data_IF_410090484251
#
_entry.id   IF_410090484251
#
_cell.length_a   1.000
_cell.length_b   1.000
_cell.length_c   1.000
_cell.angle_alpha   90.00
_cell.angle_beta   90.00
_cell.angle_gamma   90.00
#
_symmetry.space_group_name_H-M   'P 1'
#
loop_
_entity.id
_entity.type
_entity.pdbx_description
1 polymer ?
#
# COMPACT_ATOMS: atom_id res chain seq x y z
N UNK A 1 -7.05 21.44 15.26
CA UNK A 1 -7.32 21.36 14.38
C UNK A 1 -6.39 22.68 12.79
N UNK A 2 -6.40 23.89 12.51
CA UNK A 2 -5.42 24.96 12.04
C UNK A 2 -3.69 23.75 11.58
N UNK A 3 -3.26 23.55 13.08
CA UNK A 3 -2.03 23.17 13.01
C UNK A 3 -1.41 21.62 12.35
N UNK A 4 -3.27 20.75 12.38
CA UNK A 4 -2.78 19.49 12.09
C UNK A 4 -2.94 19.54 10.85
N UNK A 5 -4.20 20.38 9.67
CA UNK A 5 -4.05 20.56 8.49
C UNK A 5 -2.51 21.20 7.97
N UNK A 6 -1.79 22.31 8.58
CA UNK A 6 -0.51 22.28 8.48
C UNK A 6 0.84 21.35 8.04
N UNK A 7 0.07 20.54 9.24
CA UNK A 7 1.54 19.71 9.40
C UNK A 7 0.92 18.77 8.29
N UNK A 8 -0.04 18.26 8.12
CA UNK A 8 -0.63 17.11 6.86
C UNK A 8 -0.25 17.54 5.41
N UNK A 9 -0.18 18.78 5.21
CA UNK A 9 -0.01 19.40 3.90
C UNK A 9 1.93 19.17 4.26
N UNK A 10 2.32 20.24 4.65
CA UNK A 10 3.92 19.92 5.17
C UNK A 10 4.32 18.57 5.03
N UNK A 11 3.78 17.45 5.77
CA UNK A 11 3.81 15.92 5.41
C UNK A 11 4.28 15.55 3.80
N UNK A 12 2.39 15.08 3.86
CA UNK A 12 2.49 15.47 2.32
C UNK A 12 3.72 15.83 1.23
N UNK A 13 3.82 17.46 1.16
CA UNK A 13 5.63 18.00 0.68
C UNK A 13 5.96 17.44 0.25
N UNK A 14 6.38 17.04 2.36
CA UNK A 14 7.69 16.37 2.31
C UNK A 14 7.98 15.21 1.58
N UNK A 15 7.30 14.00 1.73
CA UNK A 15 7.21 12.91 0.77
C UNK A 15 7.63 13.07 -0.54
N UNK A 16 6.64 14.33 -1.29
CA UNK A 16 6.69 14.44 -2.28
C UNK A 16 8.96 14.69 -2.88
N UNK A 17 9.29 15.52 -1.68
CA UNK A 17 10.12 16.19 -1.71
C UNK A 17 11.86 15.20 -1.38
N UNK A 18 11.81 14.08 -0.05
CA UNK A 18 12.31 13.87 0.08
C UNK A 18 12.10 12.17 -0.17
N UNK A 19 10.98 11.39 -0.09
CA UNK A 19 10.52 10.27 -0.01
C UNK A 19 11.21 9.31 1.33
N UNK A 20 11.60 8.46 0.87
CA UNK A 20 12.22 7.06 1.72
C UNK A 20 14.04 7.09 1.57
N UNK A 21 14.34 7.91 2.23
CA UNK A 21 16.11 7.63 1.87
C UNK A 21 16.40 6.94 2.88
N UNK A 22 17.65 5.86 2.44
CA UNK A 22 17.98 4.85 2.77
C UNK A 22 18.72 4.64 4.13
N UNK A 23 19.10 5.79 4.46
CA UNK A 23 20.21 6.55 5.38
C UNK A 23 19.36 6.89 6.73
N UNK A 24 18.26 6.98 6.50
CA UNK A 24 17.00 7.47 7.34
C UNK A 24 16.60 6.53 8.19
N UNK A 25 16.63 6.52 9.91
CA UNK A 25 15.68 5.54 10.41
C UNK A 25 13.89 5.49 9.81
N UNK A 26 13.49 4.43 9.57
CA UNK A 26 12.00 4.59 9.09
C UNK A 26 11.54 3.66 10.01
N UNK A 27 10.05 4.50 10.72
CA UNK A 27 9.39 3.56 11.77
C UNK A 27 8.76 2.22 11.13
N UNK A 28 8.52 2.07 9.16
CA UNK A 28 8.13 0.99 9.14
C UNK A 28 9.01 -0.03 9.34
N UNK A 29 9.65 0.29 9.06
CA UNK A 29 11.57 -0.70 9.15
C UNK A 29 11.30 -0.94 10.97
N UNK A 30 11.25 -0.36 11.95
CA UNK A 30 11.24 -1.02 13.32
C UNK A 30 9.83 -1.98 13.58
N UNK A 31 8.56 -1.44 13.04
CA UNK A 31 7.24 -2.11 13.05
C UNK A 31 7.67 -3.30 12.12
N UNK A 32 8.18 -4.10 11.05
CA UNK A 32 8.70 -4.61 10.68
C UNK A 32 9.64 -6.13 11.46
N UNK A 33 10.80 -5.06 11.96
CA UNK A 33 11.58 -5.77 12.66
C UNK A 33 10.97 -6.58 13.74
N UNK A 34 9.92 -5.37 14.93
CA UNK A 34 9.07 -5.96 15.88
C UNK A 34 8.19 -7.47 15.20
N UNK A 35 7.42 -6.93 14.20
CA UNK A 35 7.07 -8.23 13.28
C UNK A 35 7.57 -9.64 13.67
N UNK A 36 8.99 -9.46 13.19
CA UNK A 36 9.94 -10.20 12.44
C UNK A 36 10.10 -10.96 13.39
N UNK A 37 10.47 -10.27 14.98
CA UNK A 37 10.76 -10.85 16.30
C UNK A 37 9.82 -11.54 16.75
N UNK A 38 8.72 -11.30 17.08
CA UNK A 38 7.42 -11.52 17.51
C UNK A 38 7.00 -13.21 16.70
N UNK A 39 6.86 -13.00 15.03
CA UNK A 39 7.29 -14.39 14.38
C UNK A 39 8.10 -15.23 14.93
N UNK A 40 9.13 -15.16 15.13
CA UNK A 40 10.29 -16.03 15.20
C UNK A 40 9.70 -16.91 16.77
N UNK A 41 8.89 -15.96 17.80
CA UNK A 41 9.21 -16.34 19.10
C UNK A 41 7.49 -17.11 19.19
N UNK A 42 6.58 -16.86 18.11
CA UNK A 42 5.03 -16.79 18.28
C UNK A 42 4.48 -18.37 17.18
N UNK A 43 5.72 -18.23 15.92
CA UNK A 43 4.93 -19.24 15.22
C UNK A 43 6.32 -20.24 15.54
N UNK A 44 6.40 -20.45 16.12
CA UNK A 44 7.23 -21.79 16.52
C UNK A 44 6.36 -23.05 16.17
N UNK A 45 6.46 -24.19 15.70
CA UNK A 45 5.92 -25.55 16.26
C UNK A 45 6.43 -26.12 17.43
N UNK A 46 5.67 -25.71 18.52
CA UNK A 46 5.59 -26.68 19.70
C UNK A 46 5.53 -27.86 18.93
N UNK A 47 6.21 -28.97 19.31
CA UNK A 47 5.73 -30.19 19.30
C UNK A 47 4.68 -31.14 19.61
N UNK A 48 3.97 -30.68 19.78
CA UNK A 48 2.66 -31.15 20.56
C UNK A 48 1.87 -32.13 19.82
N UNK A 49 1.47 -33.02 20.32
CA UNK A 49 0.78 -34.24 19.79
C UNK A 49 -0.27 -33.86 20.24
N UNK A 50 -0.52 -32.90 18.85
CA UNK A 50 -2.44 -32.39 19.03
C UNK A 50 -3.07 -32.84 17.81
N UNK A 51 -4.42 -32.79 17.62
CA UNK A 51 -5.07 -32.85 16.39
C UNK A 51 -5.11 -31.35 15.47
N UNK A 52 -4.38 -31.77 14.36
CA UNK A 52 -3.99 -30.20 13.22
C UNK A 52 -5.40 -29.46 13.42
N UNK A 53 -6.63 -29.97 13.81
CA UNK A 53 -7.97 -28.82 14.40
C UNK A 53 -7.56 -27.75 15.01
N UNK A 54 -6.83 -28.30 16.18
CA UNK A 54 -6.02 -27.42 17.53
C UNK A 54 -5.16 -27.09 17.29
N UNK A 55 -4.30 -27.23 16.28
CA UNK A 55 -2.81 -26.56 16.10
C UNK A 55 -3.52 -25.13 15.52
N UNK A 56 -3.97 -25.43 14.22
CA UNK A 56 -4.23 -24.37 13.48
C UNK A 56 -5.17 -23.62 14.62
N UNK A 57 -5.86 -23.25 15.36
CA UNK A 57 -6.53 -23.07 16.19
C UNK A 57 -5.66 -21.99 17.19
N UNK A 58 -4.60 -22.67 17.56
CA UNK A 58 -3.32 -21.85 18.30
C UNK A 58 -2.27 -21.25 17.66
N UNK A 59 -2.06 -21.53 15.96
CA UNK A 59 -1.69 -20.38 15.59
C UNK A 59 -2.74 -19.17 14.91
N UNK A 60 -3.47 -19.66 15.06
CA UNK A 60 -4.42 -18.59 14.88
C UNK A 60 -4.56 -17.45 16.04
N UNK A 61 -4.48 -18.09 17.35
CA UNK A 61 -4.84 -17.16 18.35
C UNK A 61 -3.48 -16.36 18.45
N UNK A 62 -1.76 -16.94 18.45
CA UNK A 62 -0.82 -16.90 18.17
C UNK A 62 -0.37 -15.12 17.49
N UNK A 63 -1.25 -15.65 16.25
CA UNK A 63 -1.33 -14.76 15.31
C UNK A 63 -1.80 -13.66 15.91
N UNK A 64 -3.28 -13.65 16.18
CA UNK A 64 -4.25 -12.20 16.91
C UNK A 64 -3.07 -11.65 17.37
N UNK A 65 -2.71 -12.51 18.58
CA UNK A 65 -1.49 -12.02 19.91
C UNK A 65 -0.64 -10.92 19.28
N UNK A 66 0.20 -11.79 18.37
CA UNK A 66 0.94 -10.49 17.58
C UNK A 66 0.62 -9.31 17.08
N UNK A 67 -0.83 -9.58 16.16
CA UNK A 67 -1.14 -8.73 15.83
C UNK A 67 -1.69 -7.58 16.87
N UNK A 68 -2.45 -7.62 17.71
CA UNK A 68 -2.88 -6.87 19.18
C UNK A 68 -1.52 -6.13 19.59
N UNK A 69 -0.47 -6.74 19.65
CA UNK A 69 0.98 -6.25 20.24
C UNK A 69 1.93 -5.14 19.23
N UNK A 70 1.79 -5.70 18.35
CA UNK A 70 2.31 -5.18 17.01
C UNK A 70 1.54 -3.59 17.02
N UNK A 71 -0.35 -3.02 16.77
CA UNK A 71 -0.94 -1.95 17.18
C UNK A 71 -0.43 -1.57 17.93
N UNK A 72 -0.59 -2.05 19.53
CA UNK A 72 -0.90 -1.29 20.67
C UNK A 72 0.90 -0.67 20.57
N UNK A 73 1.96 -1.59 20.68
CA UNK A 73 3.48 -0.61 20.45
C UNK A 73 3.71 0.07 19.47
N UNK A 74 3.04 0.45 18.44
CA UNK A 74 2.65 1.35 17.00
C UNK A 74 1.87 2.49 17.65
N UNK A 75 0.77 2.14 18.45
CA UNK A 75 -0.02 2.89 19.18
C UNK A 75 0.62 4.05 19.90
N UNK A 76 0.92 3.28 20.99
CA UNK A 76 1.61 3.84 22.02
C UNK A 76 3.00 4.48 21.56
N UNK A 77 3.58 3.89 21.25
CA UNK A 77 4.87 5.01 20.39
C UNK A 77 4.43 6.32 19.83
N UNK A 78 3.60 5.77 19.33
CA UNK A 78 3.25 7.18 18.12
C UNK A 78 2.61 8.58 19.22
N UNK A 79 1.66 7.91 20.13
CA UNK A 79 1.68 8.92 21.25
C UNK A 79 2.44 9.54 22.20
N UNK A 80 3.14 8.50 22.39
CA UNK A 80 3.89 9.15 23.94
C UNK A 80 4.98 10.37 22.41
N UNK A 81 5.33 10.32 21.14
CA UNK A 81 6.22 11.10 20.74
C UNK A 81 5.17 12.12 19.67
N UNK A 82 4.34 12.13 19.97
CA UNK A 82 3.26 13.46 19.59
C UNK A 82 3.12 14.46 20.95
N UNK A 83 3.07 13.39 22.22
CA UNK A 83 2.56 14.13 23.40
C UNK A 83 3.73 14.63 23.74
N UNK A 84 4.74 14.23 23.70
CA UNK A 84 6.22 14.88 23.92
C UNK A 84 6.40 15.76 23.36
N UNK A 85 6.64 15.56 21.91
CA UNK A 85 6.66 16.55 21.58
C UNK A 85 5.61 17.96 21.50
N UNK A 86 4.27 18.09 21.57
CA UNK A 86 3.78 19.39 21.86
C UNK A 86 4.15 19.64 23.22
N UNK A 87 4.62 18.50 24.26
CA UNK A 87 4.77 19.39 25.44
C UNK A 87 5.88 20.36 25.77
N UNK A 88 6.63 20.10 24.93
CA UNK A 88 7.93 20.95 24.50
C UNK A 88 7.09 22.57 24.23
N UNK A 89 7.05 22.13 22.89
CA UNK A 89 6.03 23.39 22.47
C UNK A 89 4.76 23.46 21.53
N UNK A 90 4.29 23.78 21.03
CA UNK A 90 3.49 24.30 19.64
C UNK A 90 4.22 23.71 18.24
N UNK A 91 4.91 24.38 17.99
CA UNK A 91 5.63 24.23 16.88
C UNK A 91 6.88 22.64 16.86
N UNK A 92 7.27 22.42 18.12
CA UNK A 92 7.77 21.26 17.87
C UNK A 92 6.40 20.37 18.04
N UNK A 93 5.61 20.32 18.50
CA UNK A 93 4.50 19.41 17.98
C UNK A 93 3.79 19.24 16.61
N UNK A 94 4.07 20.41 16.06
CA UNK A 94 3.71 20.67 14.63
C UNK A 94 4.63 19.97 13.81
N UNK A 95 5.71 20.43 13.81
CA UNK A 95 6.91 19.89 13.44
C UNK A 95 7.01 18.03 13.28
N UNK A 96 7.39 17.44 14.86
CA UNK A 96 6.77 16.35 14.86
C UNK A 96 5.52 15.33 13.99
N UNK A 97 4.25 16.08 13.94
CA UNK A 97 3.32 15.69 13.29
C UNK A 97 3.28 15.63 11.67
N UNK A 98 4.13 16.27 11.01
CA UNK A 98 4.47 16.87 9.79
C UNK A 98 5.70 15.57 9.36
N UNK A 99 6.73 15.46 9.85
CA UNK A 99 7.22 14.34 9.65
C UNK A 99 7.14 13.41 10.04
N UNK A 100 6.07 12.75 11.35
CA UNK A 100 4.94 11.40 11.03
C UNK A 100 4.86 11.28 10.14
N UNK A 101 3.82 12.24 9.42
CA UNK A 101 3.04 12.21 8.21
C UNK A 101 3.51 11.84 6.77
N UNK A 102 5.38 12.29 6.83
CA UNK A 102 5.89 11.98 5.69
C UNK A 102 6.64 10.67 5.53
N UNK A 103 6.66 10.14 7.30
CA UNK A 103 7.29 9.32 7.10
C UNK A 103 6.24 8.10 6.84
N UNK A 104 4.64 7.99 6.88
CA UNK A 104 4.16 7.19 6.79
C UNK A 104 3.12 7.24 5.16
N UNK A 105 3.58 8.28 4.16
CA UNK A 105 3.04 8.62 2.99
C UNK A 105 4.33 7.26 1.96
N UNK A 106 3.98 7.24 1.29
CA UNK A 106 4.73 6.00 0.46
C UNK A 106 4.92 6.78 -1.11
N UNK A 107 4.19 7.85 -1.65
CA UNK A 107 4.31 8.82 -2.67
C UNK A 107 5.45 8.36 -3.45
N UNK A 108 6.74 9.40 -3.47
CA UNK A 108 8.11 9.35 -4.05
C UNK A 108 8.77 7.93 -3.87
N UNK A 109 8.63 7.31 -3.02
CA UNK A 109 9.36 5.68 -2.94
C UNK A 109 8.87 4.61 -3.76
N UNK A 110 7.42 4.99 -3.71
CA UNK A 110 6.76 3.81 -5.36
C UNK A 110 6.98 4.25 -6.24
N UNK A 111 7.10 5.73 -6.87
CA UNK A 111 8.00 6.01 -7.65
C UNK A 111 9.23 5.72 -8.24
N UNK A 112 9.93 6.08 -7.23
CA UNK A 112 11.24 5.49 -7.50
C UNK A 112 11.85 4.25 -7.51
N UNK A 113 11.14 3.15 -6.71
CA UNK A 113 11.53 1.76 -6.86
C UNK A 113 10.31 1.45 -8.13
N UNK A 114 9.76 1.55 -8.75
CA UNK A 114 9.10 1.31 -9.72
C UNK A 114 9.37 1.81 -11.02
N UNK A 115 9.97 3.47 -10.76
CA UNK A 115 11.02 3.78 -12.05
C UNK A 115 12.20 2.89 -12.59
N UNK A 116 12.80 2.66 -11.10
CA UNK A 116 14.16 1.25 -11.37
C UNK A 116 13.63 0.13 -12.35
N UNK A 117 13.00 -0.04 -12.06
CA UNK A 117 11.90 -1.24 -13.23
C UNK A 117 12.04 -0.84 -14.39
N UNK A 118 11.85 0.30 -14.54
CA UNK A 118 11.38 0.71 -15.86
C UNK A 118 13.16 1.39 -16.25
N UNK A 119 13.91 1.71 -16.10
CA UNK A 119 14.99 1.87 -16.41
C UNK A 119 15.96 0.55 -16.44
N UNK A 120 15.73 -0.43 -15.68
CA UNK A 120 16.38 -1.46 -16.01
C UNK A 120 15.69 -2.03 -16.97
N UNK A 121 14.66 -2.35 -17.25
CA UNK A 121 13.95 -3.00 -18.56
C UNK A 121 14.69 -2.25 -19.84
N UNK A 122 14.89 -0.97 -19.62
CA UNK A 122 15.26 -0.22 -21.28
C UNK A 122 16.70 -0.17 -21.37
N UNK A 123 17.33 -0.08 -20.18
CA UNK A 123 18.82 -0.20 -20.47
C UNK A 123 19.79 -1.31 -20.52
N UNK A 124 19.07 -2.46 -19.70
CA UNK A 124 19.82 -3.55 -18.89
C UNK A 124 19.23 -4.71 -19.44
N UNK A 125 17.91 -4.77 -20.38
CA UNK A 125 16.86 -6.08 -20.65
C UNK A 125 15.96 -6.52 -19.64
N UNK A 126 15.58 -7.79 -19.98
CA UNK A 126 14.49 -8.35 -19.37
C UNK A 126 15.22 -9.00 -17.63
N UNK A 127 16.27 -9.52 -17.79
CA UNK A 127 17.03 -10.11 -16.39
C UNK A 127 17.29 -9.14 -15.65
N UNK A 128 17.39 -7.66 -15.42
CA UNK A 128 17.92 -6.81 -14.99
C UNK A 128 16.43 -5.90 -14.43
N UNK A 129 15.22 -6.16 -15.42
CA UNK A 129 14.01 -5.69 -14.90
C UNK A 129 13.42 -7.15 -14.01
N UNK A 130 13.60 -7.76 -13.98
CA UNK A 130 13.22 -9.25 -13.53
C UNK A 130 13.65 -8.74 -11.71
N UNK A 131 15.02 -8.89 -11.91
CA UNK A 131 15.59 -7.99 -10.85
C UNK A 131 15.05 -7.17 -9.65
N UNK A 132 14.60 -6.06 -10.78
CA UNK A 132 14.28 -4.54 -10.27
C UNK A 132 12.90 -5.40 -9.51
N UNK A 133 11.96 -6.01 -10.30
CA UNK A 133 10.80 -6.20 -9.91
C UNK A 133 10.22 -6.91 -9.11
N UNK A 134 11.50 -8.00 -8.53
CA UNK A 134 11.51 -8.66 -7.55
C UNK A 134 11.46 -7.91 -6.41
N UNK A 135 12.27 -6.33 -5.82
CA UNK A 135 11.96 -6.04 -4.81
C UNK A 135 10.57 -5.21 -4.61
N UNK A 136 9.65 -5.34 -5.25
CA UNK A 136 8.44 -3.98 -5.20
C UNK A 136 7.10 -5.62 -5.07
N UNK A 137 7.20 -6.91 -5.43
CA UNK A 137 6.24 -7.94 -5.52
C UNK A 137 6.96 -8.96 -5.10
N UNK A 138 5.63 -9.58 -4.23
CA UNK A 138 6.20 -11.00 -4.13
C UNK A 138 5.80 -12.27 -4.58
N UNK A 139 5.60 -12.65 -6.34
CA UNK A 139 5.51 -12.88 -6.73
C UNK A 139 7.17 -13.85 -7.54
N UNK A 140 7.18 -14.88 -8.29
CA UNK A 140 7.90 -15.26 -8.58
C UNK A 140 7.96 -14.81 -10.35
N UNK A 141 9.69 -13.56 -10.30
CA UNK A 141 9.49 -13.15 -11.25
C UNK A 141 10.68 -13.83 -12.24
N UNK A 142 11.59 -14.39 -11.94
CA UNK A 142 12.25 -15.11 -12.91
C UNK A 142 11.85 -15.70 -14.23
N UNK A 143 10.01 -16.04 -14.50
CA UNK A 143 10.00 -16.80 -15.74
C UNK A 143 8.70 -15.37 -15.97
N UNK A 144 9.24 -14.67 -15.70
CA UNK A 144 8.67 -13.06 -16.50
C UNK A 144 9.06 -12.55 -17.56
N UNK A 145 8.51 -12.81 -18.79
CA UNK A 145 8.79 -11.62 -19.83
C UNK A 145 8.82 -10.10 -19.88
N UNK A 146 9.05 -9.42 -20.95
CA UNK A 146 9.00 -7.68 -20.40
C UNK A 146 7.92 -7.28 -20.16
N UNK A 147 6.73 -7.52 -20.71
CA UNK A 147 5.48 -7.23 -20.56
C UNK A 147 4.74 -7.76 -19.22
N UNK A 148 5.27 -9.12 -18.94
CA UNK A 148 5.11 -10.00 -17.45
C UNK A 148 5.67 -9.03 -16.49
N UNK A 149 7.07 -8.69 -16.63
CA UNK A 149 7.56 -7.33 -15.60
C UNK A 149 6.95 -6.06 -15.91
N UNK A 150 6.74 -5.25 -16.64
CA UNK A 150 5.94 -4.32 -16.75
C UNK A 150 4.55 -4.25 -16.22
N UNK A 151 3.88 -5.43 -16.38
CA UNK A 151 2.42 -5.78 -15.43
C UNK A 151 2.64 -5.32 -14.20
N UNK A 152 3.46 -6.60 -13.41
CA UNK A 152 3.86 -6.96 -12.55
C UNK A 152 3.77 -5.41 -11.96
N UNK A 153 4.74 -4.73 -12.63
CA UNK A 153 5.12 -3.04 -11.53
C UNK A 153 3.99 -2.10 -11.77
N UNK A 154 3.31 -2.33 -13.42
CA UNK A 154 1.82 -1.46 -12.89
C UNK A 154 0.85 -1.71 -11.76
N UNK A 155 0.61 -2.99 -11.78
CA UNK A 155 -0.03 -3.62 -10.60
C UNK A 155 0.19 -2.59 -9.08
N UNK A 156 1.56 -2.92 -8.99
CA UNK A 156 2.17 -2.49 -7.87
C UNK A 156 1.77 -1.32 -7.58
N UNK A 157 2.19 -0.28 -8.48
CA UNK A 157 1.77 1.10 -8.16
C UNK A 157 0.22 1.49 -8.85
N UNK A 158 -0.64 0.60 -9.08
CA UNK A 158 -1.97 0.56 -8.88
C UNK A 158 -2.47 0.00 -7.51
N UNK A 159 -2.22 -1.25 -6.76
CA UNK A 159 -2.65 -1.43 -5.56
C UNK A 159 -1.70 -0.40 -4.83
N UNK A 160 -1.06 -0.16 -4.41
CA UNK A 160 0.02 0.55 -3.67
C UNK A 160 -0.57 2.63 -3.51
N UNK A 161 -0.97 2.45 -4.84
CA UNK A 161 -1.68 4.14 -5.09
C UNK A 161 -3.00 4.37 -3.51
N UNK A 162 -3.82 2.86 -3.34
CA UNK A 162 -4.54 2.62 -2.30
C UNK A 162 -3.83 2.73 -1.08
N UNK A 163 -3.21 1.41 -0.97
CA UNK A 163 -2.37 0.88 0.17
C UNK A 163 -1.32 1.58 0.99
N UNK A 164 -0.55 2.43 0.06
CA UNK A 164 0.66 3.34 0.39
C UNK A 164 0.22 4.47 0.13
N UNK A 165 -0.24 5.34 -0.43
CA UNK A 165 -0.54 6.49 -0.36
C UNK A 165 -1.84 6.97 0.19
N UNK A 166 -3.30 6.44 -0.59
CA UNK A 166 -4.79 7.16 -0.21
C UNK A 166 -4.95 6.44 0.81
N UNK A 167 -5.05 5.15 1.77
CA UNK A 167 -5.64 5.49 2.85
C UNK A 167 -4.81 5.62 3.90
N UNK A 168 -3.20 5.54 3.83
CA UNK A 168 -2.77 6.19 5.41
C UNK A 168 -3.03 7.83 5.46
N UNK A 169 -2.81 8.84 3.98
CA UNK A 169 -3.24 9.66 3.91
C UNK A 169 -4.60 9.73 4.48
N UNK A 170 -5.57 9.13 3.98
CA UNK A 170 -6.85 9.49 4.81
C UNK A 170 -6.99 9.13 6.47
N UNK A 171 -6.47 8.13 7.22
CA UNK A 171 -5.96 7.63 8.28
C UNK A 171 -5.80 9.21 9.26
N UNK A 172 -4.45 9.86 8.26
CA UNK A 172 -3.94 10.80 9.22
C UNK A 172 -4.89 11.71 9.19
N UNK A 173 -5.42 11.97 7.88
CA UNK A 173 -6.01 13.48 8.09
C UNK A 173 -7.19 13.20 9.08
N UNK A 174 -7.61 12.02 9.32
CA UNK A 174 -9.00 11.95 10.42
C UNK A 174 -8.43 12.21 12.04
N UNK A 175 -7.21 11.50 12.35
CA UNK A 175 -6.81 11.52 13.77
C UNK A 175 -5.67 11.98 13.68
N UNK A 176 -4.92 12.55 12.78
CA UNK A 176 -3.36 12.61 12.88
C UNK A 176 -2.44 11.60 12.81
N UNK A 177 -1.08 11.41 12.54
CA UNK A 177 -0.52 10.47 12.56
C UNK A 177 -0.18 9.15 13.10
N UNK A 178 -0.56 9.03 13.90
CA UNK A 178 -0.91 8.04 15.21
C UNK A 178 -1.88 6.97 14.81
N UNK A 179 -3.30 7.71 13.67
CA UNK A 179 -3.72 6.66 13.45
C UNK A 179 -3.26 5.62 12.04
N UNK A 180 -2.12 7.29 11.36
CA UNK A 180 -1.71 6.59 9.85
C UNK A 180 -0.61 5.51 10.61
N UNK A 181 -0.26 5.63 11.39
CA UNK A 181 1.11 4.63 11.69
C UNK A 181 0.60 2.96 12.01
N UNK A 182 -0.55 3.76 12.62
CA UNK A 182 -1.52 2.18 13.61
C UNK A 182 -2.14 1.68 11.73
N UNK A 183 -2.62 2.47 10.74
CA UNK A 183 -2.64 1.48 9.76
C UNK A 183 -1.82 1.27 9.21
N UNK A 184 -0.84 1.80 8.83
CA UNK A 184 0.73 1.71 8.21
C UNK A 184 1.48 -0.44 9.04
N UNK A 185 0.81 -0.06 10.05
CA UNK A 185 1.42 -1.68 11.37
C UNK A 185 0.17 -2.33 10.93
N UNK A 186 -0.93 -2.50 10.72
CA UNK A 186 -1.67 -3.17 10.13
C UNK A 186 -1.24 -3.85 8.42
N UNK A 187 -1.06 -2.95 7.23
CA UNK A 187 -0.76 -3.07 6.42
C UNK A 187 0.44 -4.02 6.37
N UNK A 188 1.83 -3.35 7.49
CA UNK A 188 2.89 -3.82 6.90
C UNK A 188 3.15 -5.75 7.49
N UNK A 189 2.05 -5.86 8.67
CA UNK A 189 1.75 -7.09 8.92
C UNK A 189 0.90 -8.33 8.10
N UNK A 190 -0.32 -7.29 7.22
CA UNK A 190 -0.57 -8.54 5.89
C UNK A 190 1.01 -8.06 5.21
N UNK A 191 1.68 -7.83 4.37
CA UNK A 191 2.69 -7.73 3.26
C UNK A 191 3.49 -8.48 3.86
N UNK A 192 3.86 -9.06 5.23
CA UNK A 192 4.88 -10.17 6.24
C UNK A 192 4.32 -11.18 6.60
N UNK A 193 3.30 -11.48 6.73
CA UNK A 193 1.95 -12.77 7.03
C UNK A 193 1.33 -12.84 6.59
N UNK A 194 0.47 -11.99 5.36
CA UNK A 194 -1.11 -12.49 4.83
C UNK A 194 -0.81 -13.26 3.80
N UNK A 195 0.74 -14.28 3.88
CA UNK A 195 0.55 -15.19 2.70
C UNK A 195 0.11 -16.57 2.76
N UNK A 196 -0.50 -16.84 2.01
CA UNK A 196 -1.62 -18.43 1.90
C UNK A 196 -0.87 -19.46 2.01
N UNK A 197 0.74 -19.57 2.08
CA UNK A 197 1.42 -20.82 2.44
C UNK A 197 1.03 -21.42 3.78
N UNK A 198 1.54 -22.85 4.02
CA UNK A 198 1.86 -23.63 5.52
C UNK A 198 2.24 -22.98 6.42
N UNK A 199 3.32 -21.93 6.45
CA UNK A 199 3.80 -21.20 7.72
C UNK A 199 2.97 -20.53 8.09
N UNK A 200 1.82 -19.76 7.05
CA UNK A 200 1.37 -18.35 7.85
C UNK A 200 -0.34 -18.29 7.36
N UNK A 201 -0.61 -19.60 6.66
CA UNK A 201 -2.34 -19.99 6.49
C UNK A 201 -3.43 -19.29 7.42
N UNK A 202 -2.56 -19.90 9.09
CA UNK A 202 -3.45 -19.78 10.44
C UNK A 202 -2.85 -18.71 10.58
N UNK A 203 -1.75 -18.00 11.18
CA UNK A 203 -1.05 -17.52 12.06
C UNK A 203 -1.30 -16.13 11.15
N UNK A 204 -1.20 -15.57 9.99
CA UNK A 204 -1.22 -14.23 9.33
C UNK A 204 -2.47 -14.01 8.77
N UNK A 205 -3.63 -15.03 9.25
CA UNK A 205 -4.95 -14.75 9.19
C UNK A 205 -5.86 -13.62 9.36
N UNK A 206 -5.23 -13.34 10.63
CA UNK A 206 -6.05 -12.46 11.50
C UNK A 206 -5.16 -11.18 11.00
N UNK A 207 -3.95 -10.73 10.91
CA UNK A 207 -3.44 -9.96 10.41
C UNK A 207 -4.20 -9.24 8.64
N UNK A 208 -4.28 -10.40 7.79
CA UNK A 208 -5.12 -9.88 6.44
C UNK A 208 -6.43 -10.16 6.49
N UNK A 209 -7.07 -10.43 7.60
CA UNK A 209 -8.32 -9.94 7.25
C UNK A 209 -8.80 -8.57 7.78
N UNK A 210 -8.10 -8.22 8.70
CA UNK A 210 -8.03 -6.99 9.21
C UNK A 210 -7.42 -5.62 8.54
N UNK A 211 -5.88 -6.23 7.53
CA UNK A 211 -5.88 -5.38 6.62
C UNK A 211 -7.04 -5.01 6.07
N UNK A 212 -7.90 -6.27 5.07
CA UNK A 212 -8.86 -6.42 4.13
C UNK A 212 -10.41 -4.98 4.85
N UNK A 213 -10.41 -5.42 5.98
CA UNK A 213 -11.33 -4.44 6.81
C UNK A 213 -11.14 -3.08 7.09
N UNK A 214 -9.46 -2.61 7.37
CA UNK A 214 -9.25 -0.88 7.17
C UNK A 214 -8.93 -0.69 5.68
N UNK A 215 -8.50 -1.46 5.03
CA UNK A 215 -8.71 -0.63 3.58
C UNK A 215 -9.94 -1.11 2.72
N UNK A 216 -11.25 -1.59 3.27
CA UNK A 216 -12.67 -1.29 2.67
C UNK A 216 -12.89 -0.54 2.20
N UNK A 217 -13.35 0.70 2.91
CA UNK A 217 -13.65 2.45 2.51
C UNK A 217 -12.29 3.17 1.66
N UNK A 218 -11.27 3.20 2.40
CA UNK A 218 -10.00 3.81 1.31
C UNK A 218 -9.99 3.24 0.49
N UNK A 219 -9.95 1.71 -0.18
CA UNK A 219 -9.67 1.27 -1.72
C UNK A 219 -11.00 2.17 -2.53
N UNK A 220 -12.34 2.33 -2.03
CA UNK A 220 -12.97 2.45 -2.92
C UNK A 220 -12.87 4.09 -3.18
N UNK A 221 -12.18 4.60 -1.98
CA UNK A 221 -12.12 6.79 -2.37
C UNK A 221 -11.09 6.46 -3.33
N UNK A 222 -9.97 5.68 -2.82
CA UNK A 222 -8.84 5.41 -3.93
C UNK A 222 -9.46 5.52 -5.56
N UNK A 223 -10.15 4.25 -5.49
CA UNK A 223 -10.97 3.71 -7.11
C UNK A 223 -11.49 5.25 -7.75
N UNK A 224 -12.52 5.82 -6.90
CA UNK A 224 -13.25 6.90 -7.57
C UNK A 224 -12.63 7.92 -7.68
N UNK A 225 -11.21 8.80 -6.47
CA UNK A 225 -10.29 9.62 -6.89
C UNK A 225 -9.58 9.44 -8.34
N UNK A 226 -9.00 8.06 -8.09
CA UNK A 226 -7.81 7.62 -9.17
C UNK A 226 -8.69 7.67 -11.23
N UNK A 227 -10.54 7.21 -10.69
CA UNK A 227 -11.25 7.57 -12.32
C UNK A 227 -11.26 9.13 -12.43
N UNK A 228 -11.25 9.47 -11.30
CA UNK A 228 -11.14 11.43 -11.62
C UNK A 228 -9.77 11.95 -12.27
N UNK A 229 -8.99 11.03 -11.73
CA UNK A 229 -7.65 11.28 -12.15
C UNK A 229 -7.38 11.14 -13.47
N UNK A 230 -8.07 9.93 -13.98
CA UNK A 230 -7.67 9.43 -15.43
C UNK A 230 -8.92 10.84 -16.17
N UNK A 231 -10.16 10.99 -16.01
CA UNK A 231 -10.77 12.20 -16.23
C UNK A 231 -9.81 13.35 -17.22
N UNK A 232 -9.05 13.90 -15.62
CA UNK A 232 -8.13 14.81 -15.72
C UNK A 232 -6.80 14.89 -16.44
N UNK A 233 -6.10 13.50 -16.27
CA UNK A 233 -5.02 13.50 -16.71
C UNK A 233 -4.49 13.87 -17.84
N UNK A 234 -5.61 13.96 -18.69
CA UNK A 234 -5.03 14.42 -20.30
C UNK A 234 -5.56 12.77 -21.13
N UNK A 235 -4.92 13.50 -22.53
CA UNK A 235 -4.86 11.96 -23.68
C UNK A 235 -4.62 11.20 -23.22
N UNK A 236 -3.32 10.71 -22.27
CA UNK A 236 -2.76 9.76 -21.74
C UNK A 236 -3.72 8.54 -21.02
N UNK A 237 -5.13 9.05 -20.97
CA UNK A 237 -6.07 8.04 -20.13
C UNK A 237 -7.22 8.00 -20.27
N UNK A 238 -7.86 6.96 -20.40
CA UNK A 238 -9.22 7.21 -21.05
C UNK A 238 -10.29 6.58 -19.43
N UNK A 239 -10.75 7.90 -18.85
CA UNK A 239 -11.37 7.93 -18.17
C UNK A 239 -12.65 7.09 -17.54
N UNK A 240 -13.60 7.21 -19.23
CA UNK A 240 -14.50 6.70 -19.34
C UNK A 240 -13.95 5.26 -19.33
N UNK A 241 -12.99 4.40 -20.27
CA UNK A 241 -12.93 3.04 -20.20
C UNK A 241 -12.70 1.94 -18.40
N UNK A 242 -11.70 3.39 -17.86
CA UNK A 242 -11.40 3.40 -16.51
C UNK A 242 -12.61 3.15 -15.61
N UNK A 243 -13.96 3.99 -15.85
CA UNK A 243 -15.08 3.79 -15.02
C UNK A 243 -15.65 2.64 -15.11
N UNK A 244 -15.63 2.39 -16.66
CA UNK A 244 -16.47 0.59 -17.23
C UNK A 244 -15.67 -0.28 -16.52
N UNK A 245 -14.38 -0.84 -16.74
CA UNK A 245 -13.48 -1.44 -16.00
C UNK A 245 -13.81 -1.67 -14.78
N UNK A 246 -13.99 -0.52 -13.97
CA UNK A 246 -13.77 -0.33 -12.63
C UNK A 246 -15.49 -1.35 -12.14
N UNK A 247 -16.11 -0.78 -12.91
CA UNK A 247 -17.51 -1.61 -12.73
C UNK A 247 -18.02 -3.18 -12.72
N UNK A 248 -17.00 -3.38 -13.69
CA UNK A 248 -17.07 -4.66 -14.18
C UNK A 248 -16.25 -5.42 -13.40
N UNK A 249 -14.97 -5.24 -12.78
CA UNK A 249 -13.82 -6.03 -12.62
C UNK A 249 -13.12 -5.72 -11.19
N UNK A 250 -13.77 -4.53 -10.64
CA UNK A 250 -13.32 -4.75 -9.28
C UNK A 250 -13.21 -5.60 -8.35
N UNK A 251 -13.80 -6.63 -8.45
CA UNK A 251 -14.46 -7.52 -7.58
C UNK A 251 -13.28 -9.28 -8.39
N UNK A 252 -12.64 -9.00 -9.00
CA UNK A 252 -11.94 -9.85 -9.95
C UNK A 252 -9.94 -10.08 -9.25
N UNK A 253 -10.28 -9.90 -8.09
CA UNK A 253 -9.11 -10.29 -7.20
C UNK A 253 -9.47 -11.14 -5.84
N UNK A 254 -8.55 -11.76 -5.18
CA UNK A 254 -8.38 -12.41 -4.22
C UNK A 254 -8.84 -11.94 -2.74
N UNK A 255 -8.11 -10.65 -2.62
CA UNK A 255 -8.25 -9.10 -1.83
C UNK A 255 -9.90 -8.24 -2.32
N UNK A 256 -10.90 -7.89 -1.57
CA UNK A 256 -11.76 -7.31 -1.88
C UNK A 256 -11.38 -6.05 -1.99
N UNK A 257 -10.12 -5.55 -2.37
CA UNK A 257 -9.69 -4.43 -2.07
C UNK A 257 -8.72 -3.99 -3.52
N UNK A 258 -7.48 -4.53 -3.50
CA UNK A 258 -6.51 -4.90 -4.39
C UNK A 258 -7.10 -3.85 -5.95
N UNK A 259 -8.18 -5.07 -6.35
CA UNK A 259 -8.81 -4.68 -7.79
C UNK A 259 -9.70 -3.55 -8.05
N UNK A 260 -9.70 -2.99 -6.78
CA UNK A 260 -10.57 -1.49 -6.82
C UNK A 260 -9.72 -0.81 -7.74
N UNK A 261 -8.27 -0.22 -7.39
CA UNK A 261 -7.78 0.60 -8.33
C UNK A 261 -6.41 -0.27 -9.45
N UNK A 262 -6.57 -1.25 -9.20
CA UNK A 262 -6.01 -2.02 -10.40
C UNK A 262 -7.14 -1.90 -11.76
N UNK A 263 -8.43 -2.11 -11.12
CA UNK A 263 -9.07 -1.85 -12.94
C UNK A 263 -9.47 -0.85 -13.08
N UNK A 264 -9.45 0.54 -12.26
CA UNK A 264 -9.19 1.47 -12.40
C UNK A 264 -8.47 1.62 -13.56
N UNK A 265 -6.97 1.67 -13.01
CA UNK A 265 -5.43 1.61 -13.71
C UNK A 265 -5.56 0.70 -15.36
N UNK A 266 -6.08 -0.58 -15.26
CA UNK A 266 -5.86 -1.16 -16.75
C UNK A 266 -6.95 -0.67 -17.72
N UNK A 267 -8.11 -0.23 -16.95
CA UNK A 267 -8.94 0.72 -18.17
C UNK A 267 -8.79 2.20 -18.07
N UNK A 268 -8.09 3.08 -17.41
CA UNK A 268 -7.55 3.95 -17.62
C UNK A 268 -6.39 4.12 -18.64
N UNK A 269 -5.46 2.97 -18.70
CA UNK A 269 -4.30 2.66 -19.79
C UNK A 269 -5.14 1.80 -20.98
N UNK A 270 -6.06 1.70 -21.11
CA UNK A 270 -6.43 0.42 -21.68
C UNK A 270 -5.39 -0.92 -22.29
N UNK A 271 -4.97 -1.05 -21.02
CA UNK A 271 -3.95 -2.70 -20.97
C UNK A 271 -5.13 -4.01 -20.05
N UNK A 272 -4.49 -4.89 -20.52
CA UNK A 272 -4.58 -6.06 -19.37
C UNK A 272 -3.50 -6.22 -18.46
N UNK A 273 -4.34 -6.27 -16.69
CA UNK A 273 -3.27 -6.41 -15.82
C UNK A 273 -4.04 -7.93 -15.38
N UNK A 274 -3.58 -8.64 -13.83
CA UNK A 274 -3.67 -9.32 -13.42
C UNK A 274 -3.27 -10.64 -14.47
N UNK A 275 -4.32 -12.40 -14.65
CA UNK A 275 -4.14 -13.28 -15.03
C UNK A 275 -3.09 -13.98 -14.25
N UNK A 276 -2.93 -15.26 -15.27
CA UNK A 276 -1.69 -16.29 -13.94
C UNK A 276 -0.44 -16.05 -13.45
N UNK A 277 -0.33 -16.03 -12.28
CA UNK A 277 1.08 -16.07 -11.68
C UNK A 277 1.90 -16.85 -10.74
N UNK A 278 2.77 -17.33 -10.67
CA UNK A 278 3.50 -18.04 -10.01
C UNK A 278 4.11 -17.65 -8.25
N UNK A 279 3.66 -18.44 -8.10
CA UNK A 279 3.90 -17.83 -6.16
C UNK A 279 4.88 -19.12 -5.31
N UNK A 280 5.84 -19.11 -5.21
CA UNK A 280 6.78 -20.49 -4.54
C UNK A 280 7.10 -21.53 -5.15
N UNK A 281 6.87 -21.42 -6.44
CA UNK A 281 6.79 -22.67 -7.28
C UNK A 281 5.45 -22.77 -8.08
N UNK A 282 4.68 -22.49 -7.51
CA UNK A 282 2.71 -22.97 -8.51
C UNK A 282 2.33 -21.90 -8.39
N UNK A 283 1.79 -22.34 -9.72
CA UNK A 283 0.64 -21.72 -10.58
C UNK A 283 -0.38 -21.52 -9.58
N UNK A 284 -0.63 -20.19 -10.18
CA UNK A 284 -2.01 -19.60 -9.11
C UNK A 284 -2.96 -19.21 -10.26
N UNK A 285 -4.17 -19.83 -10.54
CA UNK A 285 -4.54 -19.10 -11.31
C UNK A 285 -5.55 -18.15 -11.36
N UNK A 286 -5.48 -16.66 -11.89
CA UNK A 286 -6.05 -15.13 -11.13
C UNK A 286 -7.11 -14.63 -12.89
N UNK A 287 -8.20 -14.43 -12.28
CA UNK A 287 -8.73 -13.74 -13.29
C UNK A 287 -8.01 -12.62 -13.79
N UNK A 288 -8.08 -12.01 -15.35
CA UNK A 288 -7.39 -11.28 -15.84
C UNK A 288 -8.59 -9.89 -15.60
N UNK A 289 -7.69 -8.55 -15.32
CA UNK A 289 -8.54 -7.01 -14.96
C UNK A 289 -8.19 -6.33 -16.13
N UNK A 290 -9.25 -5.81 -17.03
CA UNK A 290 -8.67 -5.00 -17.85
C UNK A 290 -9.52 -5.72 -19.61
N UNK A 291 -9.16 -5.22 -20.39
CA UNK A 291 -9.75 -5.79 -22.18
C UNK A 291 -8.58 -5.66 -23.28
N UNK A 292 -7.13 -5.37 -22.68
CA UNK A 292 -6.28 -5.16 -23.63
C UNK A 292 -6.29 -4.95 -24.92
N UNK A 293 -6.46 -3.50 -24.79
CA UNK A 293 -7.01 -3.36 -26.02
C UNK A 293 -5.98 -2.24 -26.75
N UNK A 294 -4.67 -2.60 -26.09
CA UNK A 294 -2.99 -2.51 -26.63
C UNK A 294 -2.25 -3.11 -25.69
N UNK A 295 -1.18 -3.43 -26.57
CA UNK A 295 -0.11 -4.14 -25.46
C UNK A 295 0.42 -3.26 -24.65
N UNK A 296 0.66 -3.60 -22.83
CA UNK A 296 1.58 -3.14 -22.20
C UNK A 296 3.14 -2.92 -22.49
N UNK A 297 3.28 -2.02 -22.45
CA UNK A 297 4.78 -1.11 -22.87
C UNK A 297 5.78 -0.87 -21.35
N UNK A 298 6.74 -0.47 -21.76
CA UNK A 298 7.26 0.43 -20.46
C UNK A 298 7.19 1.65 -20.14
N UNK A 299 6.72 2.52 -21.13
CA UNK A 299 5.99 3.60 -20.81
C UNK A 299 5.10 4.00 -19.96
N UNK A 300 4.32 2.56 -19.17
CA UNK A 300 2.64 2.40 -19.05
C UNK A 300 3.27 2.23 -17.17
N UNK A 301 4.48 1.95 -16.95
CA UNK A 301 5.08 2.45 -15.58
C UNK A 301 5.13 3.64 -15.24
N UNK A 302 5.42 4.42 -15.93
CA UNK A 302 5.61 6.13 -16.05
C UNK A 302 4.13 6.86 -16.06
N UNK A 303 3.37 6.34 -16.81
CA UNK A 303 1.65 6.51 -16.98
C UNK A 303 0.91 5.88 -15.27
N UNK A 304 1.30 4.75 -14.91
CA UNK A 304 0.62 4.39 -13.69
C UNK A 304 1.37 5.06 -12.70
N UNK A 305 2.23 5.83 -12.58
CA UNK A 305 3.05 6.77 -11.56
C UNK A 305 2.72 8.39 -11.71
N UNK A 306 2.34 8.76 -12.87
CA UNK A 306 1.64 10.29 -13.20
C UNK A 306 0.05 9.84 -12.84
N UNK A 307 -0.82 8.56 -13.22
CA UNK A 307 -2.16 8.81 -12.42
C UNK A 307 -2.21 8.66 -11.00
N UNK A 308 -0.53 7.61 -10.49
CA UNK A 308 -1.36 7.85 -8.57
C UNK A 308 -0.49 8.82 -8.24
N UNK A 309 0.29 9.82 -8.61
CA UNK A 309 0.64 11.13 -8.78
C UNK A 309 -0.76 12.49 -8.46
N UNK A 310 -1.52 12.57 -9.66
CA UNK A 310 -2.85 13.10 -9.67
C UNK A 310 -3.57 12.81 -8.40
N UNK A 311 -3.85 11.30 -8.27
CA UNK A 311 -4.59 11.15 -7.49
C UNK A 311 -4.43 10.97 -5.77
N UNK A 312 -3.12 10.88 -5.82
CA UNK A 312 -2.75 12.22 -4.44
C UNK A 312 -3.17 12.94 -4.12
N UNK A 313 -2.79 13.85 -5.29
CA UNK A 313 -3.25 15.13 -4.77
C UNK A 313 -4.82 15.34 -4.68
N UNK A 314 -5.65 14.79 -5.26
CA UNK A 314 -6.68 15.09 -5.42
C UNK A 314 -7.30 14.42 -4.00
N UNK A 315 -6.34 13.34 -3.62
CA UNK A 315 -6.74 13.07 -1.95
C UNK A 315 -6.39 14.12 -1.35
N UNK A 316 -5.14 14.55 -1.48
CA UNK A 316 -4.82 15.84 -0.24
C UNK A 316 -5.56 16.76 -0.76
N UNK A 317 -6.10 17.37 -1.71
CA UNK A 317 -7.14 18.62 -2.13
C UNK A 317 -8.36 18.29 -0.87
N UNK A 318 -8.94 17.15 -1.28
CA UNK A 318 -10.18 16.67 -0.65
C UNK A 318 -9.79 16.40 1.18
N UNK A 319 -9.13 16.20 0.98
CA UNK A 319 -8.52 15.63 3.10
C UNK A 319 -8.23 17.06 3.54
N UNK A 320 -7.64 18.50 2.98
CA UNK A 320 -7.46 19.50 3.06
C UNK A 320 -8.74 20.29 3.41
N UNK A 321 -9.93 20.43 2.54
CA UNK A 321 -11.24 20.97 2.06
C UNK A 321 -12.07 20.37 2.99
N UNK A 322 -11.94 19.36 3.74
CA UNK A 322 -12.95 18.20 4.80
C UNK A 322 -12.43 18.63 5.93
N UNK A 323 -11.56 18.72 6.38
CA UNK A 323 -10.59 19.67 7.77
C UNK A 323 -11.07 20.80 7.47
N UNK A 324 -11.33 21.55 6.39
CA UNK A 324 -11.22 23.01 6.69
C UNK A 324 -12.75 23.65 6.99
N UNK A 325 -13.57 22.85 6.35
CA UNK A 325 -15.04 22.46 6.52
C UNK A 325 -15.29 22.28 7.91
N UNK A 326 -14.67 20.60 8.73
CA UNK A 326 -15.13 20.93 9.76
C UNK A 326 -14.23 21.85 11.02
N UNK A 327 -13.46 22.64 10.56
CA UNK A 327 -12.89 23.86 11.51
C UNK A 327 -13.78 24.59 11.40
N UNK A 328 -14.57 25.44 10.18
CA UNK A 328 -15.56 26.41 10.23
C UNK A 328 -16.87 25.82 10.71
N UNK A 329 -17.26 24.52 11.08
CA UNK A 329 -18.18 24.32 11.68
C UNK A 329 -17.87 24.03 13.32
N UNK A 330 -16.91 24.14 13.53
CA UNK A 330 -16.38 23.54 15.06
C UNK A 330 -16.36 24.90 15.84
#
# INVERSE_FOLDING_TARGET
MCYHIFAFIAGFVLDLLIGDPHFIPHPVRLIGSLISFLDKRLNCDAGYNISEKKLNLIKYKRGMLLAFTVIFATFAMSVIIIVAAYSINLYAGVIAEAVMTWQILATKCLRVESMRVYDALRTDGVDAGRRAVSMIVGRDTSVLDAAGVTRAAVETIAENTSDGVIAPMLYTAIVGPVLGFVYKAVNTMDSMLGYKNDKYMYFGRFAARLDDVVNFIPARISAYLMIAAAFIGGRHFDGKNAYHIFKRDRFNHASPNSAQTESVCAGALRVQLAGDAVYFGKLVKKKYIGDGLREIEYEDIKRANRLMYITAFLCELLSVAVMSLVLILL
#
